data_IF_462434372719
#
_entry.id   IF_462434372719
#
_cell.length_a   1.000
_cell.length_b   1.000
_cell.length_c   1.000
_cell.angle_alpha   90.00
_cell.angle_beta   90.00
_cell.angle_gamma   90.00
#
_symmetry.space_group_name_H-M   'P 1'
#
loop_
_entity.id
_entity.type
_entity.pdbx_description
1 polymer ?
#
# COMPACT_ATOMS: atom_id res chain seq x y z
N UNK A 1 0.38 6.78 13.11
CA UNK A 1 -1.47 6.93 12.39
C UNK A 1 -1.75 7.94 11.89
N UNK A 2 -0.92 9.18 11.20
CA UNK A 2 -1.07 9.95 9.59
C UNK A 2 -0.63 9.38 8.38
N UNK A 3 0.01 8.42 8.78
CA UNK A 3 -0.14 7.64 7.38
C UNK A 3 -0.54 6.54 7.36
N UNK A 4 -1.41 5.80 8.10
CA UNK A 4 -2.11 5.38 8.21
C UNK A 4 -3.43 5.57 7.71
N UNK A 5 -4.10 6.48 8.51
CA UNK A 5 -5.24 6.95 7.85
C UNK A 5 -5.49 7.67 6.67
N UNK A 6 -4.09 8.15 6.33
CA UNK A 6 -4.04 8.59 4.82
C UNK A 6 -4.01 7.68 3.76
N UNK A 7 -3.42 5.92 4.31
CA UNK A 7 -3.28 5.45 3.71
C UNK A 7 -4.75 4.39 3.37
N UNK A 8 -5.77 4.14 4.77
CA UNK A 8 -6.40 3.97 4.68
C UNK A 8 -8.30 4.59 3.70
N UNK A 9 -8.10 5.93 3.53
CA UNK A 9 -8.63 7.02 3.18
C UNK A 9 -8.66 6.60 1.21
N UNK A 10 -7.41 6.38 1.03
CA UNK A 10 -6.70 6.11 -0.50
C UNK A 10 -7.76 4.77 -0.63
N UNK A 11 -7.59 4.00 0.54
CA UNK A 11 -8.09 2.33 -0.01
C UNK A 11 -9.45 2.28 -0.39
N UNK A 12 -10.30 3.70 0.75
CA UNK A 12 -11.83 3.53 0.97
C UNK A 12 -12.02 3.98 -0.47
N UNK A 13 -11.72 4.81 -0.53
CA UNK A 13 -12.05 5.96 -1.99
C UNK A 13 -11.85 4.95 -3.21
N UNK A 14 -10.64 4.00 -3.26
CA UNK A 14 -10.83 3.46 -4.32
C UNK A 14 -11.51 1.93 -4.52
N UNK A 15 -12.05 1.76 -3.63
CA UNK A 15 -13.59 0.49 -2.87
C UNK A 15 -14.62 1.05 -3.55
N UNK A 16 -14.78 2.61 -3.06
CA UNK A 16 -16.01 2.98 -3.19
C UNK A 16 -16.47 3.01 -5.00
N UNK A 17 -15.57 2.80 -5.46
CA UNK A 17 -15.72 2.93 -7.22
C UNK A 17 -16.29 1.96 -7.36
N UNK A 18 -16.01 0.27 -6.88
CA UNK A 18 -16.59 -0.86 -7.34
C UNK A 18 -15.34 -1.23 -8.05
N UNK A 19 -16.23 -2.96 -7.96
CA UNK A 19 -15.45 -3.76 -9.02
C UNK A 19 -15.11 -3.57 -10.04
N UNK A 20 -14.12 -3.72 -10.79
CA UNK A 20 -13.42 -3.49 -12.31
C UNK A 20 -12.67 -1.93 -12.05
N UNK A 21 -13.27 -1.04 -11.27
CA UNK A 21 -13.18 0.65 -11.78
C UNK A 21 -11.68 1.31 -10.56
N UNK A 22 -12.58 1.00 -9.42
CA UNK A 22 -11.70 0.94 -8.42
C UNK A 22 -10.65 -0.24 -7.81
N UNK A 23 -11.01 -1.58 -7.68
CA UNK A 23 -10.62 -2.49 -7.27
C UNK A 23 -10.77 -3.47 -7.94
N UNK A 24 -9.55 -4.91 -7.87
CA UNK A 24 -9.02 -6.07 -8.78
C UNK A 24 -8.64 -6.97 -7.86
N UNK A 25 -9.08 -8.15 -8.05
CA UNK A 25 -8.79 -9.29 -7.60
C UNK A 25 -7.92 -10.00 -8.08
N UNK A 26 -6.68 -11.10 -7.86
CA UNK A 26 -5.67 -11.73 -7.81
C UNK A 26 -5.62 -12.71 -7.03
N UNK A 27 -4.78 -13.74 -7.51
CA UNK A 27 -4.40 -14.94 -6.27
C UNK A 27 -3.53 -16.02 -7.37
N UNK A 28 -2.51 -16.18 -6.58
CA UNK A 28 -1.08 -16.90 -6.92
C UNK A 28 -1.94 -18.53 -7.13
N UNK A 29 -3.02 -18.49 -6.48
CA UNK A 29 -3.19 -20.58 -5.97
C UNK A 29 -3.73 -20.48 -7.46
N UNK A 30 -4.20 -20.30 -8.43
CA UNK A 30 -4.68 -20.63 -9.64
C UNK A 30 -4.03 -22.29 -9.92
N UNK A 31 -4.64 -23.29 -10.08
CA UNK A 31 -4.73 -24.68 -10.78
C UNK A 31 -3.94 -25.03 -11.66
N UNK A 32 -3.40 -24.06 -12.46
CA UNK A 32 -3.08 -24.39 -14.16
C UNK A 32 -2.05 -24.73 -14.35
N UNK A 33 -1.63 -25.14 -13.75
CA UNK A 33 0.27 -26.05 -13.87
C UNK A 33 1.59 -24.97 -14.34
N UNK A 34 1.28 -23.59 -13.89
CA UNK A 34 2.62 -22.82 -14.60
C UNK A 34 3.32 -22.55 -13.38
N UNK A 35 4.30 -22.33 -13.66
CA UNK A 35 5.69 -22.70 -12.22
C UNK A 35 5.15 -20.66 -11.59
N UNK A 36 5.67 -20.79 -10.48
CA UNK A 36 5.30 -19.83 -9.62
C UNK A 36 6.07 -18.28 -10.16
N UNK A 37 6.83 -18.35 -10.69
CA UNK A 37 7.55 -16.90 -11.32
C UNK A 37 7.02 -16.84 -12.49
N UNK A 38 6.19 -17.66 -13.04
CA UNK A 38 5.43 -17.54 -14.58
C UNK A 38 4.17 -16.37 -13.43
N UNK A 39 3.69 -17.15 -12.46
CA UNK A 39 2.52 -16.65 -11.89
C UNK A 39 2.58 -15.03 -11.12
N UNK A 40 4.17 -15.04 -10.66
CA UNK A 40 4.51 -13.29 -10.46
C UNK A 40 4.48 -12.56 -11.14
N UNK A 41 5.28 -12.90 -12.87
CA UNK A 41 4.73 -12.33 -13.89
C UNK A 41 3.71 -11.65 -14.40
N UNK A 42 2.53 -12.35 -14.06
CA UNK A 42 1.07 -12.42 -14.27
C UNK A 42 0.72 -11.32 -13.46
N UNK A 43 0.72 -11.34 -11.90
CA UNK A 43 0.65 -10.34 -11.29
C UNK A 43 1.36 -8.93 -11.71
N UNK A 44 3.13 -9.07 -11.96
CA UNK A 44 3.00 -7.50 -12.78
C UNK A 44 2.72 -7.48 -13.96
N UNK A 45 2.33 -8.04 -14.71
CA UNK A 45 1.47 -7.55 -16.03
C UNK A 45 0.59 -7.03 -15.34
N UNK A 46 -0.54 -7.41 -14.44
CA UNK A 46 -1.33 -6.65 -13.93
C UNK A 46 -1.53 -5.52 -13.47
N UNK A 47 -0.30 -5.51 -12.68
CA UNK A 47 0.05 -3.82 -12.56
C UNK A 47 0.22 -3.04 -13.59
N UNK A 48 1.09 -3.74 -14.41
CA UNK A 48 1.01 -2.12 -15.88
C UNK A 48 -0.18 -2.02 -16.19
N UNK A 49 -1.48 -2.83 -16.37
CA UNK A 49 -2.52 -2.79 -17.08
C UNK A 49 -3.47 -1.89 -15.98
N UNK A 50 -3.76 -1.87 -14.81
CA UNK A 50 -4.56 -1.26 -13.74
C UNK A 50 -3.44 -0.17 -13.99
N UNK A 51 -2.25 -0.21 -13.57
CA UNK A 51 -1.33 1.64 -13.93
C UNK A 51 -1.90 2.41 -15.16
N UNK A 52 -2.14 1.51 -16.22
CA UNK A 52 -2.68 2.57 -17.72
C UNK A 52 -3.73 2.54 -17.93
N UNK A 53 -5.11 2.17 -17.13
CA UNK A 53 -6.72 2.48 -16.28
C UNK A 53 -6.61 3.30 -15.93
N UNK A 54 -5.55 3.94 -14.91
CA UNK A 54 -5.99 4.74 -14.47
C UNK A 54 -5.09 6.09 -14.92
N UNK A 55 -4.20 5.98 -16.15
CA UNK A 55 -3.75 6.62 -16.86
C UNK A 55 -5.12 7.28 -17.79
N UNK A 56 -5.65 6.37 -18.09
CA UNK A 56 -7.34 6.53 -19.27
C UNK A 56 -8.00 7.43 -18.07
N UNK A 57 -8.39 7.33 -17.06
CA UNK A 57 -9.42 7.87 -16.52
C UNK A 57 -9.02 8.95 -15.60
N UNK A 58 -7.60 9.00 -15.38
CA UNK A 58 -7.35 10.72 -14.64
C UNK A 58 -6.77 11.32 -15.91
N UNK A 59 -6.61 11.10 -17.29
CA UNK A 59 -6.38 12.13 -18.49
C UNK A 59 -4.71 12.75 -18.34
N UNK A 60 -4.56 12.34 -16.92
CA UNK A 60 -2.76 12.82 -16.52
C UNK A 60 -1.75 12.02 -16.59
N UNK A 61 -1.48 10.73 -16.16
CA UNK A 61 -0.90 10.13 -15.97
C UNK A 61 -0.71 8.46 -15.53
N UNK A 62 -0.40 7.75 -15.84
CA UNK A 62 -0.35 6.31 -15.41
C UNK A 62 -0.09 6.46 -13.52
N UNK A 63 -0.16 5.52 -12.93
CA UNK A 63 0.51 4.87 -11.41
C UNK A 63 1.71 4.94 -11.64
N UNK A 64 2.16 5.60 -10.59
CA UNK A 64 3.85 5.67 -10.09
C UNK A 64 4.46 5.64 -8.94
N UNK A 65 3.30 5.18 -8.42
CA UNK A 65 3.48 4.39 -6.72
C UNK A 65 2.77 3.55 -5.93
N UNK A 66 3.04 2.11 -5.72
CA UNK A 66 2.43 1.02 -5.25
C UNK A 66 2.66 0.95 -4.08
N UNK A 67 1.91 0.98 -2.77
CA UNK A 67 1.71 0.48 -1.70
C UNK A 67 1.22 -0.92 -1.33
N UNK A 68 2.12 -1.90 -0.82
CA UNK A 68 2.05 -3.13 -0.44
C UNK A 68 1.92 -3.57 0.73
N UNK A 69 1.71 -5.14 0.97
CA UNK A 69 1.45 -5.45 2.10
C UNK A 69 3.01 -6.43 2.32
N UNK A 70 3.37 -6.76 3.41
CA UNK A 70 4.89 -7.26 3.10
C UNK A 70 4.78 -8.54 2.49
N UNK A 71 3.86 -9.26 2.65
CA UNK A 71 3.69 -10.50 2.01
C UNK A 71 3.90 -10.33 0.23
N UNK A 72 3.17 -9.14 -0.23
CA UNK A 72 2.66 -8.84 -1.67
C UNK A 72 4.13 -8.38 -2.32
N UNK A 73 4.98 -7.13 -1.02
CA UNK A 73 6.67 -6.67 -1.24
C UNK A 73 7.15 -8.36 -1.76
N UNK A 74 7.15 -9.34 -0.80
CA UNK A 74 7.88 -10.17 -0.91
C UNK A 74 7.93 -10.83 -2.55
N UNK A 75 6.74 -10.93 -3.33
CA UNK A 75 6.60 -11.48 -4.68
C UNK A 75 7.01 -10.39 -5.65
N UNK A 76 7.17 -8.94 -4.72
CA UNK A 76 7.30 -8.26 -6.21
C UNK A 76 8.92 -7.93 -6.08
N UNK A 77 9.40 -8.19 -4.60
CA UNK A 77 10.82 -8.21 -4.51
C UNK A 77 11.75 -9.48 -5.29
N UNK A 78 10.82 -10.73 -5.50
CA UNK A 78 11.68 -11.87 -6.32
C UNK A 78 11.31 -11.46 -7.78
N UNK A 79 10.85 -10.31 -8.74
CA UNK A 79 10.54 -10.03 -9.94
C UNK A 79 12.07 -9.05 -10.09
N UNK A 80 12.90 -9.69 -11.49
CA UNK A 80 14.08 -9.13 -12.00
C UNK A 80 14.04 -7.93 -11.84
N UNK A 81 12.62 -7.35 -12.59
CA UNK A 81 12.62 -6.06 -12.63
C UNK A 81 12.81 -4.79 -11.78
N UNK A 82 12.94 -5.51 -10.28
CA UNK A 82 12.67 -4.58 -8.98
C UNK A 82 14.51 -4.80 -8.60
N UNK A 83 14.10 -2.77 -8.62
CA UNK A 83 15.82 -2.34 -8.21
C UNK A 83 15.39 -1.89 -6.79
N UNK A 84 16.39 -2.37 -5.96
CA UNK A 84 16.24 -1.80 -4.43
C UNK A 84 17.06 -0.62 -4.23
N UNK A 85 16.42 0.18 -3.23
CA UNK A 85 16.62 1.53 -2.85
C UNK A 85 18.00 1.42 -2.28
N UNK A 86 19.39 1.73 -1.97
CA UNK A 86 20.43 1.19 -1.47
C UNK A 86 19.66 2.05 0.13
N UNK A 87 20.06 1.36 1.11
CA UNK A 87 20.70 1.67 2.75
C UNK A 87 21.21 2.74 2.55
N UNK A 88 21.07 4.04 2.56
CA UNK A 88 21.97 5.09 3.26
C UNK A 88 21.91 4.88 4.69
N UNK A 89 23.20 4.57 5.16
CA UNK A 89 23.15 4.53 6.96
C UNK A 89 23.30 3.10 7.48
N UNK A 90 23.03 3.21 9.21
CA UNK A 90 22.74 2.37 9.93
C UNK A 90 21.84 1.06 8.99
N UNK A 91 22.59 -0.22 8.41
CA UNK A 91 21.60 -1.14 7.99
C UNK A 91 20.74 -1.92 9.19
N UNK A 92 20.72 -1.57 10.71
CA UNK A 92 19.57 -2.18 11.49
C UNK A 92 19.05 -1.30 12.04
N UNK A 93 18.20 -0.39 11.24
CA UNK A 93 17.63 0.62 11.23
C UNK A 93 16.38 0.18 10.17
N UNK A 94 16.33 -0.62 10.23
CA UNK A 94 14.42 -0.76 8.85
C UNK A 94 13.21 0.34 9.87
N UNK A 95 12.97 1.41 8.99
CA UNK A 95 11.66 2.53 8.98
C UNK A 95 10.85 1.08 9.54
N UNK A 96 10.19 1.10 10.89
CA UNK A 96 9.08 0.98 11.15
C UNK A 96 7.55 1.91 10.57
N UNK A 97 6.33 0.91 9.88
CA UNK A 97 5.69 1.93 9.20
C UNK A 97 5.82 1.99 7.74
N UNK A 98 5.16 2.69 6.71
CA UNK A 98 5.22 2.75 5.40
C UNK A 98 6.35 3.19 5.16
N UNK A 99 7.30 2.20 4.41
CA UNK A 99 8.80 2.56 4.20
C UNK A 99 8.46 2.44 2.51
N UNK A 100 9.65 3.38 2.01
CA UNK A 100 10.13 2.87 0.48
C UNK A 100 11.15 1.89 0.03
N UNK A 101 10.91 0.59 -0.19
CA UNK A 101 11.85 -0.30 -0.28
C UNK A 101 12.55 -0.25 -1.81
N UNK A 102 11.90 0.06 -3.10
CA UNK A 102 12.60 -0.24 -4.15
C UNK A 102 11.67 0.57 -5.18
N UNK A 103 12.20 0.39 -6.22
CA UNK A 103 11.85 0.56 -7.69
C UNK A 103 11.55 -0.45 -8.81
N UNK A 104 10.28 -0.37 -9.31
CA UNK A 104 9.50 -1.96 -9.90
C UNK A 104 9.82 -1.25 -11.28
N UNK A 105 10.79 -2.00 -12.39
CA UNK A 105 10.92 -1.40 -13.43
C UNK A 105 11.15 0.01 -14.17
N UNK A 106 11.49 0.78 -12.73
CA UNK A 106 11.92 2.24 -13.40
C UNK A 106 10.84 2.66 -13.06
N UNK A 107 9.51 2.08 -13.04
CA UNK A 107 8.16 3.12 -13.28
C UNK A 107 7.35 3.25 -11.76
N UNK A 108 7.10 2.49 -10.94
CA UNK A 108 6.60 2.58 -9.43
C UNK A 108 7.78 2.64 -8.56
N UNK A 109 7.63 3.52 -7.49
CA UNK A 109 8.16 3.72 -6.01
C UNK A 109 7.38 2.17 -5.38
N UNK A 110 7.91 1.28 -4.87
CA UNK A 110 7.33 0.65 -3.57
C UNK A 110 7.31 1.09 -2.67
N UNK A 111 6.75 1.15 -1.83
CA UNK A 111 6.38 1.02 -0.77
C UNK A 111 5.86 -0.12 0.12
N UNK A 112 6.29 -0.55 0.97
CA UNK A 112 6.03 -1.53 1.87
C UNK A 112 5.28 -1.05 3.29
N UNK A 113 3.94 -1.51 3.89
CA UNK A 113 3.69 -1.19 4.69
C UNK A 113 3.65 -2.12 5.76
N UNK A 114 4.02 -2.10 7.15
CA UNK A 114 4.83 -3.04 7.94
C UNK A 114 3.32 -2.88 9.31
N UNK A 115 2.47 -2.20 9.01
CA UNK A 115 1.34 -1.91 10.29
C UNK A 115 0.46 -2.95 9.61
N UNK A 116 0.52 -3.09 8.87
CA UNK A 116 -1.61 -4.13 8.17
C UNK A 116 -0.81 -5.93 8.29
N UNK A 117 0.25 -5.85 8.52
CA UNK A 117 0.38 -7.87 8.30
C UNK A 117 -0.53 -8.07 9.37
N UNK A 118 -1.20 -9.20 9.39
CA UNK A 118 -2.19 -9.58 10.25
C UNK A 118 -3.42 -9.01 10.22
N UNK A 119 -3.45 -8.00 10.39
CA UNK A 119 -5.02 -7.16 10.77
C UNK A 119 -5.20 -6.87 9.52
N UNK A 120 -6.78 -7.56 9.57
CA UNK A 120 -7.92 -6.85 8.93
C UNK A 120 -8.29 -5.48 8.39
N UNK A 121 -7.83 -4.76 7.02
CA UNK A 121 -8.19 -3.77 6.59
C UNK A 121 -9.54 -3.67 6.62
N UNK A 122 -10.20 -3.56 8.24
CA UNK A 122 -11.51 -3.31 8.39
C UNK A 122 -12.18 -4.54 7.86
N UNK A 123 -13.21 -4.47 8.51
CA UNK A 123 -14.21 -5.68 8.05
C UNK A 123 -15.19 -5.84 6.41
N UNK A 124 -14.71 -4.19 6.05
CA UNK A 124 -14.78 -4.27 4.79
C UNK A 124 -14.32 -4.63 3.52
N UNK A 125 -13.28 -5.37 4.07
CA UNK A 125 -12.58 -6.46 2.70
C UNK A 125 -13.34 -7.58 2.92
N UNK A 126 -13.76 -8.52 4.27
CA UNK A 126 -14.52 -9.76 4.50
C UNK A 126 -15.15 -9.17 5.53
N UNK A 127 -16.09 -9.40 4.82
CA UNK A 127 -17.56 -9.78 5.65
C UNK A 127 -18.00 -10.72 6.15
N UNK A 128 -17.00 -11.96 5.78
CA UNK A 128 -17.38 -13.70 5.61
C UNK A 128 -16.22 -13.91 6.39
N UNK A 129 -14.88 -14.05 6.44
CA UNK A 129 -13.97 -14.73 6.32
C UNK A 129 -12.75 -14.33 7.47
N UNK A 130 -12.04 -14.44 8.41
CA UNK A 130 -10.71 -14.29 9.33
C UNK A 130 -9.34 -14.32 8.50
N UNK A 131 -9.35 -14.13 7.45
CA UNK A 131 -8.36 -14.14 6.69
C UNK A 131 -7.96 -12.93 6.22
N UNK A 132 -6.31 -12.91 6.56
CA UNK A 132 -5.65 -11.53 6.40
C UNK A 132 -5.82 -11.35 4.61
N UNK A 133 -6.25 -10.62 4.13
CA UNK A 133 -6.37 -9.81 3.35
C UNK A 133 -5.37 -8.64 2.57
N UNK A 134 -4.50 -9.33 1.92
CA UNK A 134 -3.23 -8.21 1.59
C UNK A 134 -3.69 -7.76 -0.32
N UNK A 135 -2.79 -6.74 -0.05
CA UNK A 135 -3.42 -5.75 -1.20
C UNK A 135 -2.07 -5.00 -1.64
N UNK A 136 -2.50 -4.24 -3.02
CA UNK A 136 -1.18 -3.45 -3.23
C UNK A 136 -1.81 -2.18 -4.05
N UNK A 137 -2.26 -1.09 -3.34
CA UNK A 137 -2.83 0.07 -3.68
C UNK A 137 -1.43 0.46 -4.73
N UNK A 138 -2.04 0.71 -6.00
CA UNK A 138 -2.18 1.75 -6.76
C UNK A 138 -2.11 2.95 -6.75
N UNK A 139 -1.32 3.83 -7.33
CA UNK A 139 -1.76 5.40 -7.64
C UNK A 139 -0.71 6.09 -8.48
N UNK A 140 -1.88 6.99 -8.56
CA UNK A 140 -0.49 8.30 -9.59
C UNK A 140 -0.42 9.46 -8.62
N UNK A 141 0.43 10.48 -8.36
CA UNK A 141 0.52 11.45 -8.06
C UNK A 141 1.65 12.44 -8.90
N UNK A 142 0.92 13.39 -9.51
CA UNK A 142 2.08 14.36 -10.65
C UNK A 142 2.77 15.42 -9.51
N UNK A 143 3.68 16.32 -10.11
CA UNK A 143 4.67 16.75 -9.49
C UNK A 143 3.71 18.26 -9.04
N UNK A 144 2.30 18.36 -9.20
CA UNK A 144 1.70 19.57 -8.29
C UNK A 144 1.44 18.93 -7.47
N UNK A 145 0.84 19.95 -6.50
CA UNK A 145 0.43 19.49 -5.15
C UNK A 145 -1.30 19.12 -5.47
N UNK A 146 -1.98 19.83 -6.57
CA UNK A 146 -3.07 19.33 -6.73
C UNK A 146 -3.72 18.20 -7.89
N UNK A 147 -2.21 17.62 -7.92
CA UNK A 147 -2.52 16.61 -9.00
C UNK A 147 -2.48 15.25 -8.26
N UNK A 148 -3.11 15.19 -7.59
CA UNK A 148 -3.63 13.57 -6.94
C UNK A 148 -5.06 13.60 -6.49
N UNK A 149 -5.57 12.21 -6.13
CA UNK A 149 -6.48 12.22 -5.51
C UNK A 149 -7.44 12.80 -4.37
N UNK A 150 -5.93 12.72 -3.07
CA UNK A 150 -6.14 12.99 -1.85
C UNK A 150 -4.99 14.06 -1.39
N UNK A 151 -5.47 15.25 -0.92
CA UNK A 151 -4.60 16.20 -0.21
C UNK A 151 -4.61 16.21 1.37
N UNK A 152 -3.51 16.14 1.46
CA UNK A 152 -3.38 16.37 2.84
C UNK A 152 -2.52 17.65 3.53
N UNK A 153 -3.18 18.42 3.94
CA UNK A 153 -3.29 19.86 4.16
C UNK A 153 -2.87 19.94 6.04
N UNK A 154 -1.61 19.98 6.17
CA UNK A 154 -1.38 20.42 8.17
C UNK A 154 -1.21 22.05 7.73
N UNK A 155 -2.57 21.70 8.79
CA UNK A 155 -2.40 23.42 9.67
C UNK A 155 -1.79 23.67 10.89
N UNK A 156 -1.78 22.69 11.60
CA UNK A 156 -0.39 22.77 13.00
C UNK A 156 0.24 21.32 12.25
N UNK A 157 2.14 21.14 11.93
CA UNK A 157 2.71 20.35 12.15
C UNK A 157 2.42 19.70 13.75
N UNK A 158 3.48 18.30 13.33
CA UNK A 158 3.77 17.49 14.95
C UNK A 158 4.54 18.56 15.67
N UNK A 159 3.94 19.05 17.17
CA UNK A 159 4.44 19.28 17.61
C UNK A 159 4.63 18.32 18.38
N UNK A 160 5.57 18.76 19.87
CA UNK A 160 6.07 18.39 21.03
C UNK A 160 6.42 19.03 22.24
N UNK A 161 5.65 19.30 22.95
CA UNK A 161 5.72 19.86 24.33
C UNK A 161 5.87 19.21 25.08
N UNK A 162 6.70 19.61 26.43
CA UNK A 162 6.99 18.68 27.06
C UNK A 162 6.79 19.72 28.64
N UNK A 163 6.48 19.54 29.55
CA UNK A 163 5.96 20.23 30.69
C UNK A 163 6.22 19.26 31.69
N UNK A 164 6.49 20.05 33.36
CA UNK A 164 6.68 19.58 34.60
C UNK A 164 5.39 19.59 35.42
N UNK A 165 4.58 18.77 35.64
CA UNK A 165 3.44 18.73 36.28
C UNK A 165 3.54 19.78 37.57
N UNK A 166 2.79 20.85 37.42
CA UNK A 166 2.71 21.52 38.86
C UNK A 166 2.41 20.76 40.00
N UNK A 167 1.54 19.80 40.02
CA UNK A 167 1.03 19.79 41.57
C UNK A 167 1.92 18.11 42.03
N UNK A 168 2.32 17.47 40.88
CA UNK A 168 3.00 16.18 41.00
C UNK A 168 4.76 16.05 39.98
N UNK A 169 5.25 17.12 40.20
CA UNK A 169 6.38 17.50 39.77
C UNK A 169 6.73 16.55 38.33
N UNK A 170 6.00 15.52 37.99
CA UNK A 170 5.72 13.99 36.96
C UNK A 170 6.54 15.55 35.86
N UNK A 171 7.05 14.74 34.84
CA UNK A 171 8.03 15.11 33.14
C UNK A 171 6.38 14.92 32.10
N UNK A 172 5.23 15.38 31.77
CA UNK A 172 4.72 15.65 30.92
C UNK A 172 4.82 15.42 29.30
N UNK A 173 4.24 14.96 28.56
CA UNK A 173 4.92 15.08 27.35
C UNK A 173 4.24 15.13 26.56
N UNK A 174 3.35 16.47 25.69
CA UNK A 174 1.94 16.30 24.56
C UNK A 174 2.27 16.14 23.22
N UNK A 175 1.97 15.99 22.79
CA UNK A 175 1.88 15.05 20.95
C UNK A 175 0.39 16.04 20.85
N UNK A 176 0.86 16.90 19.64
CA UNK A 176 -0.55 17.80 18.69
C UNK A 176 0.08 18.53 17.19
N UNK A 177 -0.69 17.43 16.71
CA UNK A 177 -1.14 17.80 15.57
C UNK A 177 -2.52 18.24 14.79
N UNK A 178 -2.65 19.35 13.90
CA UNK A 178 -3.70 19.45 13.35
C UNK A 178 -3.86 19.40 11.90
N UNK A 179 -4.97 18.79 11.20
CA UNK A 179 -4.56 18.98 9.75
C UNK A 179 -5.88 18.73 8.61
N UNK A 180 -5.74 18.89 8.07
CA UNK A 180 -7.46 18.89 7.16
C UNK A 180 -6.88 17.06 6.09
N UNK A 181 -7.92 16.43 5.24
CA UNK A 181 -7.73 16.03 4.53
C UNK A 181 -8.94 16.54 3.47
N UNK A 182 -8.67 16.47 2.17
CA UNK A 182 -9.20 16.80 0.85
C UNK A 182 -9.41 16.22 -0.26
N UNK A 183 -10.59 15.40 -0.64
CA UNK A 183 -10.65 14.46 -1.74
C UNK A 183 -10.58 15.71 -2.89
N UNK A 184 -10.26 15.10 -4.28
CA UNK A 184 -9.90 15.80 -5.25
C UNK A 184 -11.15 16.20 -5.81
N UNK A 185 -11.54 17.31 -6.07
CA UNK A 185 -12.78 17.59 -6.52
C UNK A 185 -13.38 16.61 -7.78
N UNK A 186 -12.70 16.69 -8.71
CA UNK A 186 -12.92 15.83 -10.32
C UNK A 186 -12.53 14.59 -9.68
N UNK A 187 -13.07 14.18 -8.76
CA UNK A 187 -12.96 12.02 -8.12
C UNK A 187 -11.55 11.82 -7.86
N UNK A 188 -11.53 11.94 -6.72
CA UNK A 188 -10.56 11.21 -6.04
C UNK A 188 -10.12 9.63 -6.53
N UNK A 189 -11.25 9.01 -6.51
CA UNK A 189 -11.56 7.37 -6.93
C UNK A 189 -10.56 7.12 -8.69
N UNK A 190 -10.30 8.00 -9.22
CA UNK A 190 -9.60 8.33 -10.83
C UNK A 190 -7.70 8.03 -10.66
N UNK A 191 -7.69 8.54 -9.10
CA UNK A 191 -6.32 8.33 -9.13
C UNK A 191 -5.97 7.50 -8.15
N UNK A 192 -6.77 6.13 -8.01
CA UNK A 192 -6.05 4.92 -7.44
C UNK A 192 -6.49 3.67 -7.79
N UNK A 193 -6.17 2.25 -7.57
CA UNK A 193 -6.45 2.08 -7.64
C UNK A 193 -6.20 0.20 -6.68
N UNK A 194 -6.87 -0.65 -5.88
CA UNK A 194 -6.91 -1.12 -5.17
C UNK A 194 -6.43 -2.74 -5.95
N UNK A 195 -5.26 -3.81 -5.83
CA UNK A 195 -5.34 -5.19 -6.16
C UNK A 195 -5.64 -6.37 -4.72
N UNK A 196 -6.91 -6.43 -4.88
CA UNK A 196 -6.67 -7.73 -3.53
C UNK A 196 -6.12 -8.54 -4.20
N UNK A 197 -4.90 -9.26 -3.11
CA UNK A 197 -4.65 -10.53 -3.50
C UNK A 197 -4.95 -11.53 -1.96
N UNK A 198 -5.43 -12.36 -2.90
CA UNK A 198 -6.30 -13.61 -1.94
C UNK A 198 -5.32 -14.83 -2.03
N UNK A 199 -5.34 -15.84 -1.23
CA UNK A 199 -4.64 -17.07 -1.17
C UNK A 199 -3.36 -17.18 -1.04
N UNK A 200 -2.45 -16.04 -0.44
CA UNK A 200 -1.24 -15.92 -0.04
C UNK A 200 -1.10 -16.90 1.08
N UNK A 201 -2.22 -16.84 2.38
CA UNK A 201 -2.04 -17.73 3.57
C UNK A 201 -1.67 -19.32 3.18
N UNK A 202 -2.01 -20.01 2.37
CA UNK A 202 -1.56 -20.87 1.77
C UNK A 202 0.07 -21.18 1.27
N UNK A 203 0.16 -19.97 0.30
CA UNK A 203 1.61 -20.06 -0.10
C UNK A 203 2.25 -20.03 0.74
N UNK A 204 2.47 -19.52 2.30
CA UNK A 204 3.30 -19.24 3.04
C UNK A 204 3.34 -20.29 4.40
N UNK A 205 2.34 -21.32 4.21
CA UNK A 205 2.10 -22.39 4.89
C UNK A 205 2.59 -23.40 5.28
N UNK A 206 4.15 -23.76 6.03
CA UNK A 206 4.68 -25.13 5.50
C UNK A 206 3.58 -26.31 5.79
N UNK A 207 3.51 -27.53 4.91
CA UNK A 207 3.24 -28.45 5.32
C UNK A 207 1.71 -29.06 4.36
N UNK A 208 1.08 -27.70 3.95
CA UNK A 208 -0.18 -28.20 3.23
C UNK A 208 -0.04 -28.60 1.90
N UNK A 209 0.81 -27.88 1.29
CA UNK A 209 0.50 -27.99 -0.26
C UNK A 209 2.12 -27.52 -1.07
N UNK A 210 3.07 -28.35 -0.52
CA UNK A 210 4.65 -27.85 -0.56
C UNK A 210 4.80 -27.55 -2.38
N UNK A 211 4.27 -27.46 -3.00
CA UNK A 211 4.40 -26.67 -4.40
C UNK A 211 5.58 -25.63 -4.48
N UNK A 212 5.18 -25.07 -3.47
CA UNK A 212 5.86 -23.86 -3.33
C UNK A 212 7.60 -23.36 -2.47
N UNK A 213 7.84 -25.06 -1.86
CA UNK A 213 8.91 -24.80 -0.66
C UNK A 213 9.51 -26.68 -1.73
N UNK A 214 9.81 -26.83 -2.93
CA UNK A 214 9.72 -28.29 -3.24
C UNK A 214 10.94 -28.41 -4.23
#
# INVERSE_FOLDING_TARGET
>A
EIDREMLMRMIQVSLNAGAGTGFSTWSPASADGRWLVERNRDFYQRLIVEANRIAVRNRRGAANFIVATPRVCAILEMLPEFQWVPVQGNVNTQPVGVAKIGNLGGRFNVYRDTRTEGQTIGNDFSAAQNTSVEYALLGYKGPEFYDTGIIYCPYIPVMVQRTIGPNDFAPRVGLLTRYGVVDNIFGANLYYHVIIVTGLGQAFTPGTNSVYFA
#
